data_IF_454248438434
#
_entry.id   IF_454248438434
#
_cell.length_a   1.000
_cell.length_b   1.000
_cell.length_c   1.000
_cell.angle_alpha   90.00
_cell.angle_beta   90.00
_cell.angle_gamma   90.00
#
_symmetry.space_group_name_H-M   'P 1'
#
loop_
_entity.id
_entity.type
_entity.pdbx_description
1 polymer ?
#
# COMPACT_ATOMS: atom_id res chain seq x y z
N UNK A 1 -17.06 -17.73 33.56
CA UNK A 1 -16.04 -17.84 32.64
C UNK A 1 -16.63 -17.56 31.20
N UNK A 2 -15.95 -16.43 30.21
CA UNK A 2 -16.30 -16.06 28.65
C UNK A 2 -16.15 -17.46 28.10
N UNK A 3 -16.82 -17.64 27.56
CA UNK A 3 -16.60 -18.53 26.01
C UNK A 3 -15.53 -17.29 25.20
N UNK A 4 -14.36 -17.84 24.66
CA UNK A 4 -14.19 -17.42 23.41
C UNK A 4 -13.84 -18.00 22.13
N UNK A 5 -15.03 -17.84 21.09
CA UNK A 5 -15.16 -18.53 19.71
C UNK A 5 -13.68 -17.50 18.62
N UNK A 6 -13.06 -18.85 18.20
CA UNK A 6 -12.35 -18.52 17.09
C UNK A 6 -12.49 -18.99 15.73
N UNK A 7 -13.15 -17.86 14.92
CA UNK A 7 -13.81 -18.64 13.52
C UNK A 7 -12.27 -17.77 12.49
N UNK A 8 -11.99 -19.04 11.10
CA UNK A 8 -11.76 -19.11 10.45
C UNK A 8 -11.88 -18.60 9.23
N UNK A 9 -12.09 -17.33 8.75
CA UNK A 9 -12.48 -17.56 7.11
C UNK A 9 -12.06 -18.42 5.92
N UNK A 10 -12.86 -18.94 5.40
CA UNK A 10 -12.55 -20.27 4.48
C UNK A 10 -12.60 -19.79 3.05
N UNK A 11 -11.67 -18.60 2.23
CA UNK A 11 -11.91 -17.94 1.18
C UNK A 11 -11.92 -19.45 -0.03
N UNK A 12 -12.80 -18.98 -1.02
CA UNK A 12 -12.21 -19.79 -2.11
C UNK A 12 -11.09 -19.22 -3.00
N UNK A 13 -10.66 -19.77 -4.13
CA UNK A 13 -9.34 -19.30 -4.68
C UNK A 13 -9.67 -17.79 -5.40
N UNK A 14 -10.55 -17.55 -6.25
CA UNK A 14 -11.10 -16.59 -6.57
C UNK A 14 -11.28 -15.26 -6.00
N UNK A 15 -11.72 -15.61 -4.30
CA UNK A 15 -11.71 -14.60 -3.29
C UNK A 15 -10.45 -14.55 -2.62
N UNK A 16 -9.54 -14.93 -2.55
CA UNK A 16 -7.92 -14.86 -2.30
C UNK A 16 -7.47 -14.13 -3.50
N UNK A 17 -7.76 -14.32 -4.82
CA UNK A 17 -6.93 -13.38 -5.61
C UNK A 17 -7.57 -11.95 -5.73
N UNK A 18 -8.49 -11.97 -4.92
CA UNK A 18 -9.64 -10.31 -5.08
C UNK A 18 -8.72 -9.55 -4.21
N UNK A 19 -8.92 -10.70 -3.04
CA UNK A 19 -8.02 -9.97 -1.45
C UNK A 19 -6.69 -9.64 -1.93
N UNK A 20 -5.92 -10.37 -2.45
CA UNK A 20 -4.67 -10.14 -3.37
C UNK A 20 -4.46 -8.84 -3.72
N UNK A 21 -5.38 -8.69 -5.12
CA UNK A 21 -5.42 -7.73 -5.63
C UNK A 21 -5.68 -6.47 -4.44
N UNK A 22 -6.75 -6.20 -4.17
CA UNK A 22 -7.32 -5.36 -3.09
C UNK A 22 -5.90 -4.96 -2.09
N UNK A 23 -4.94 -6.10 -1.31
CA UNK A 23 -4.29 -5.37 -0.58
C UNK A 23 -2.69 -5.21 -1.39
N UNK A 24 -2.39 -5.37 -2.15
CA UNK A 24 -1.83 -4.97 -3.48
C UNK A 24 -1.69 -3.15 -3.95
N UNK A 25 -3.08 -3.49 -4.91
CA UNK A 25 -3.81 -1.85 -4.81
C UNK A 25 -3.35 -0.73 -3.41
N UNK A 26 -4.02 -1.52 -2.52
CA UNK A 26 -3.80 -0.88 -0.82
C UNK A 26 -2.16 -0.18 -0.92
N UNK A 27 -1.14 -1.24 -0.94
CA UNK A 27 0.04 -0.68 -0.53
C UNK A 27 0.42 0.07 -1.92
N UNK A 28 0.36 -0.09 -2.79
CA UNK A 28 1.07 0.87 -3.93
C UNK A 28 0.47 2.42 -4.25
N UNK A 29 -0.90 2.45 -3.30
CA UNK A 29 -1.39 3.92 -3.05
C UNK A 29 -0.29 4.60 -1.50
N UNK A 30 -0.42 3.35 -0.57
CA UNK A 30 0.21 4.11 0.65
C UNK A 30 1.69 4.37 0.16
N UNK A 31 2.83 3.78 -0.60
CA UNK A 31 3.94 3.65 -0.56
C UNK A 31 4.24 5.01 -1.72
N UNK A 32 3.34 4.91 -3.09
CA UNK A 32 2.97 6.46 -3.62
C UNK A 32 3.06 8.04 -2.67
N UNK A 33 1.79 7.56 -1.79
CA UNK A 33 1.84 8.91 -0.67
C UNK A 33 3.44 8.94 0.25
N UNK A 34 3.86 7.78 0.68
CA UNK A 34 5.09 8.05 1.13
C UNK A 34 6.53 8.67 -0.23
N UNK A 35 6.29 8.20 -0.82
CA UNK A 35 7.31 8.58 -1.62
C UNK A 35 7.26 10.38 -2.25
N UNK A 36 5.78 10.64 -2.41
CA UNK A 36 5.43 12.22 -3.15
C UNK A 36 6.07 13.08 -1.24
N UNK A 37 5.43 12.33 -0.43
CA UNK A 37 5.51 13.25 0.72
C UNK A 37 7.22 13.58 1.33
N UNK A 38 8.05 12.71 0.74
CA UNK A 38 10.06 12.32 0.63
C UNK A 38 10.34 13.50 0.11
N UNK A 39 9.44 13.21 -1.24
CA UNK A 39 10.24 14.01 -2.26
C UNK A 39 9.80 15.67 -2.13
N UNK A 40 8.62 16.52 -1.55
CA UNK A 40 8.16 17.08 -1.02
C UNK A 40 9.00 18.22 -0.18
N UNK A 41 9.67 16.80 0.81
CA UNK A 41 10.55 17.77 1.94
C UNK A 41 11.59 17.71 1.74
N UNK A 42 12.31 17.15 0.81
CA UNK A 42 13.78 17.02 -0.05
C UNK A 42 13.74 17.96 -1.10
N UNK A 43 12.80 18.62 -1.69
CA UNK A 43 13.01 18.98 -2.27
C UNK A 43 12.76 20.74 -2.12
N UNK A 44 11.41 21.01 -1.08
CA UNK A 44 10.66 21.74 -0.71
C UNK A 44 10.92 22.43 0.87
N UNK A 45 11.13 21.52 1.49
CA UNK A 45 11.49 21.25 2.92
C UNK A 45 9.41 21.26 3.73
N UNK A 46 9.06 21.02 2.62
CA UNK A 46 7.23 21.40 2.57
C UNK A 46 6.69 19.74 3.30
N UNK A 47 6.27 20.23 4.06
CA UNK A 47 4.90 19.09 4.76
C UNK A 47 3.79 18.77 3.43
N UNK A 48 3.36 17.97 2.97
CA UNK A 48 2.40 17.65 2.12
C UNK A 48 1.16 16.90 3.52
N UNK A 49 -0.16 17.68 3.24
CA UNK A 49 -1.29 17.11 4.08
C UNK A 49 -1.84 15.94 3.35
N UNK A 50 -2.50 15.04 4.38
CA UNK A 50 -3.35 14.15 3.95
C UNK A 50 -4.15 14.77 2.66
N UNK A 51 -4.71 15.60 2.68
CA UNK A 51 -5.79 15.90 1.84
C UNK A 51 -5.36 16.29 0.63
N UNK A 52 -4.14 16.99 0.13
CA UNK A 52 -3.42 17.38 -1.20
C UNK A 52 -2.53 15.88 -1.76
N UNK A 53 -2.15 14.98 -0.38
CA UNK A 53 -1.79 13.49 -0.91
C UNK A 53 -2.76 13.17 -1.73
N UNK A 54 -4.39 12.67 -1.50
CA UNK A 54 -5.18 12.07 -1.75
C UNK A 54 -5.85 12.48 -3.12
N UNK A 55 -5.75 14.41 -3.33
CA UNK A 55 -5.96 14.23 -4.38
C UNK A 55 -5.01 14.16 -5.84
N UNK A 56 -3.82 14.33 -5.44
CA UNK A 56 -2.44 13.73 -6.35
C UNK A 56 -2.49 12.41 -6.76
N UNK A 57 -2.83 11.38 -5.90
CA UNK A 57 -3.40 10.25 -5.68
C UNK A 57 -4.15 9.77 -6.61
N UNK A 58 -5.37 10.69 -6.55
CA UNK A 58 -6.66 10.09 -7.62
C UNK A 58 -6.25 10.49 -8.80
N UNK A 59 -5.39 10.80 -9.30
CA UNK A 59 -5.28 11.44 -10.74
C UNK A 59 -4.41 10.44 -11.02
N UNK A 60 -4.18 9.46 -11.04
CA UNK A 60 -3.57 7.85 -11.43
C UNK A 60 -4.41 6.88 -12.27
N UNK A 61 -4.20 7.10 -13.20
CA UNK A 61 -4.95 6.08 -14.82
C UNK A 61 -4.16 4.85 -14.36
N UNK A 62 -6.24 4.01 -14.12
CA UNK A 62 -5.77 2.56 -13.61
C UNK A 62 -5.45 1.44 -14.57
N UNK A 63 -4.95 1.86 -15.36
CA UNK A 63 -4.32 1.55 -16.68
C UNK A 63 -3.50 0.66 -16.57
N UNK A 64 -2.74 -0.53 -15.70
CA UNK A 64 -2.08 -1.33 -15.63
C UNK A 64 -2.41 -2.66 -14.93
N UNK A 65 -2.46 -3.37 -15.46
CA UNK A 65 -2.72 -4.71 -14.34
C UNK A 65 -1.84 -5.34 -13.43
N UNK A 66 -2.56 -5.32 -12.49
CA UNK A 66 -1.69 -5.53 -11.56
C UNK A 66 -0.83 -6.61 -11.56
N UNK A 67 0.58 -6.78 -11.52
CA UNK A 67 1.12 -7.89 -11.41
C UNK A 67 2.77 -7.48 -10.85
N UNK A 68 2.43 -7.15 -9.26
CA UNK A 68 3.00 -7.29 -8.24
C UNK A 68 3.28 -8.66 -7.13
N UNK A 69 4.11 -9.28 -8.30
CA UNK A 69 4.67 -10.40 -7.62
C UNK A 69 6.32 -10.62 -8.19
N UNK A 70 7.06 -10.52 -7.29
CA UNK A 70 8.48 -10.12 -7.11
C UNK A 70 9.99 -9.84 -7.15
N UNK A 71 9.65 -8.34 -7.57
CA UNK A 71 10.87 -7.48 -7.38
C UNK A 71 10.92 -6.63 -6.29
N UNK A 72 9.64 -6.42 -5.28
CA UNK A 72 9.69 -5.83 -4.11
C UNK A 72 10.26 -6.15 -2.79
N UNK A 73 10.06 -7.56 -3.07
CA UNK A 73 10.52 -8.62 -2.25
C UNK A 73 12.25 -8.72 -1.95
N UNK A 74 12.80 -8.43 -2.85
CA UNK A 74 14.55 -8.75 -2.75
C UNK A 74 14.87 -8.07 -1.89
N UNK A 75 14.65 -6.20 -2.67
CA UNK A 75 15.10 -5.32 -1.69
C UNK A 75 15.17 -5.16 -0.50
N UNK A 76 15.41 -5.85 0.51
CA UNK A 76 15.03 -5.42 2.25
C UNK A 76 15.01 -4.53 2.17
N UNK A 77 14.22 -3.82 3.11
CA UNK A 77 13.84 -2.61 3.63
C UNK A 77 14.91 -2.27 4.79
N UNK A 78 15.58 -1.36 4.18
CA UNK A 78 16.81 -0.97 4.64
C UNK A 78 15.71 0.06 6.17
N UNK A 79 15.43 -0.74 7.77
CA UNK A 79 15.20 -0.32 8.73
C UNK A 79 15.36 1.42 9.03
N UNK A 80 15.02 1.93 9.39
CA UNK A 80 15.48 3.59 9.99
C UNK A 80 16.93 3.31 10.93
N UNK A 81 17.76 3.66 10.15
CA UNK A 81 19.51 3.83 10.89
C UNK A 81 19.00 4.44 12.66
N UNK A 82 19.90 4.35 13.25
CA UNK A 82 19.24 4.92 14.58
C UNK A 82 20.39 5.40 14.51
#
# INVERSE_FOLDING_TARGET
MSKSFKYRLRLTEKQKSLCNQIAGSCRYVWNRGLALKKQAWEERKERISQIQKQRQTRLIPTSSGYNLNQSALQKGWPGPTA
#
